data_IF_189401445867
#
_entry.id   IF_189401445867
#
_cell.length_a   1.000
_cell.length_b   1.000
_cell.length_c   1.000
_cell.angle_alpha   90.00
_cell.angle_beta   90.00
_cell.angle_gamma   90.00
#
_symmetry.space_group_name_H-M   'P 1'
#
loop_
_entity.id
_entity.type
_entity.pdbx_description
1 polymer ?
#
# COMPACT_ATOMS: atom_id res chain seq x y z
N UNK A 1 22.14 0.45 16.49
CA UNK A 1 21.94 0.17 15.16
C UNK A 1 23.19 0.12 13.99
N UNK A 2 23.61 -1.29 13.60
CA UNK A 2 24.25 -1.65 12.85
C UNK A 2 23.67 -1.77 11.22
N UNK A 3 23.58 -0.73 10.53
CA UNK A 3 23.15 -0.92 9.32
C UNK A 3 23.34 -1.63 8.08
N UNK A 4 24.77 -2.65 8.37
CA UNK A 4 25.20 -3.46 7.37
C UNK A 4 24.21 -4.96 8.37
N UNK A 5 23.80 -4.94 9.17
CA UNK A 5 22.73 -6.19 9.48
C UNK A 5 21.67 -6.17 9.30
N UNK A 6 21.02 -4.61 9.08
CA UNK A 6 19.94 -4.29 8.68
C UNK A 6 19.52 -4.76 7.49
N UNK A 7 20.80 -4.34 6.47
CA UNK A 7 20.81 -4.67 5.21
C UNK A 7 20.50 -6.27 4.87
N UNK A 8 21.53 -6.64 5.18
CA UNK A 8 21.69 -8.59 5.45
C UNK A 8 20.23 -9.06 5.37
N UNK A 9 19.46 -8.32 6.19
CA UNK A 9 18.00 -9.20 6.79
C UNK A 9 17.12 -8.43 5.42
N UNK A 10 17.02 -6.72 4.96
CA UNK A 10 16.17 -6.29 4.25
C UNK A 10 16.37 -7.88 2.91
N UNK A 11 17.90 -7.64 2.79
CA UNK A 11 17.96 -8.56 1.43
C UNK A 11 17.37 -10.15 1.22
N UNK A 12 17.53 -10.58 2.52
CA UNK A 12 16.75 -11.77 3.02
C UNK A 12 14.94 -11.73 2.57
N UNK A 13 14.77 -11.01 3.49
CA UNK A 13 13.29 -10.66 3.19
C UNK A 13 12.59 -10.55 1.90
N UNK A 14 13.38 -9.59 1.22
CA UNK A 14 13.52 -9.50 -0.33
C UNK A 14 13.73 -10.58 -1.09
N UNK A 15 14.57 -11.76 -0.91
CA UNK A 15 15.12 -13.11 -1.66
C UNK A 15 13.48 -13.99 -1.22
N UNK A 16 13.23 -13.96 0.39
CA UNK A 16 12.15 -15.08 0.50
C UNK A 16 10.98 -14.68 -0.17
N UNK A 17 10.56 -13.24 -0.25
CA UNK A 17 9.19 -12.65 -1.11
C UNK A 17 9.40 -13.22 -2.54
N UNK A 18 10.66 -13.30 -3.36
CA UNK A 18 11.04 -13.62 -4.51
C UNK A 18 10.51 -15.01 -4.90
N UNK A 19 11.19 -16.03 -3.43
CA UNK A 19 11.06 -17.00 -3.95
C UNK A 19 10.02 -18.10 -3.53
N UNK A 20 9.08 -17.07 -2.59
CA UNK A 20 7.85 -17.12 -2.54
C UNK A 20 6.52 -17.09 -3.91
N UNK A 21 7.66 -16.54 -4.67
CA UNK A 21 6.47 -16.76 -6.27
C UNK A 21 5.80 -15.32 -6.33
N UNK A 22 5.83 -14.23 -5.62
CA UNK A 22 5.18 -13.26 -5.91
C UNK A 22 4.88 -12.27 -7.13
N UNK A 23 5.78 -12.67 -7.63
CA UNK A 23 6.68 -12.04 -8.96
C UNK A 23 5.08 -12.36 -10.17
N UNK A 24 4.53 -13.88 -9.86
CA UNK A 24 3.46 -14.66 -10.48
C UNK A 24 2.44 -13.64 -11.00
N UNK A 25 1.98 -12.78 -9.70
CA UNK A 25 1.11 -11.94 -10.06
C UNK A 25 1.16 -11.05 -10.84
N UNK A 26 2.85 -10.41 -11.92
CA UNK A 26 2.68 -9.89 -13.11
C UNK A 26 2.08 -10.61 -13.99
N UNK A 27 2.09 -11.67 -13.92
CA UNK A 27 1.79 -12.89 -15.37
C UNK A 27 -0.30 -12.32 -15.37
N UNK A 28 -0.74 -12.34 -13.57
CA UNK A 28 -2.00 -12.05 -14.06
C UNK A 28 -2.41 -10.53 -14.18
N UNK A 29 -1.56 -9.76 -13.58
CA UNK A 29 -1.86 -8.08 -13.97
C UNK A 29 -1.86 -8.15 -15.50
N UNK A 30 -0.99 -8.59 -16.21
CA UNK A 30 -0.79 -8.30 -17.75
C UNK A 30 -1.99 -9.60 -18.49
N UNK A 31 -2.29 -10.59 -17.86
CA UNK A 31 -3.83 -10.97 -18.53
C UNK A 31 -4.83 -10.17 -17.79
N UNK A 32 -5.12 -9.48 -17.04
CA UNK A 32 -6.39 -8.51 -17.22
C UNK A 32 -6.41 -7.50 -18.09
N UNK A 33 -4.99 -6.73 -17.92
CA UNK A 33 -4.87 -5.85 -18.87
C UNK A 33 -5.09 -6.50 -20.38
N UNK A 34 -4.40 -7.16 -20.91
CA UNK A 34 -4.94 -7.38 -21.97
C UNK A 34 -6.68 -7.92 -22.36
N UNK A 35 -7.72 -8.39 -21.01
CA UNK A 35 -8.95 -8.41 -21.26
C UNK A 35 -9.37 -7.14 -21.18
N UNK A 36 -8.63 -6.30 -20.48
CA UNK A 36 -9.51 -4.61 -20.38
C UNK A 36 -9.08 -4.18 -21.33
N UNK A 37 -8.06 -3.73 -22.33
CA UNK A 37 -8.13 -3.71 -23.07
C UNK A 37 -8.99 -4.07 -24.94
N UNK A 38 -9.55 -5.30 -24.53
CA UNK A 38 -10.19 -5.46 -25.56
C UNK A 38 -11.59 -5.75 -25.12
N UNK A 39 -12.41 -5.46 -24.15
CA UNK A 39 -13.17 -5.35 -23.97
C UNK A 39 -14.30 -4.21 -23.64
N UNK A 40 -12.89 -3.23 -22.73
CA UNK A 40 -13.30 -1.87 -22.91
C UNK A 40 -14.24 -1.10 -23.63
N UNK A 41 -13.42 -1.10 -25.49
CA UNK A 41 -14.12 -0.55 -26.34
C UNK A 41 -15.59 -0.56 -26.41
N UNK A 42 -15.86 -2.37 -26.32
CA UNK A 42 -17.04 -2.35 -27.03
C UNK A 42 -18.19 -2.07 -26.23
N UNK A 43 -18.23 -1.12 -25.44
CA UNK A 43 -19.14 -0.55 -24.22
C UNK A 43 -19.46 0.92 -24.17
N UNK A 44 -17.68 1.59 -24.33
CA UNK A 44 -17.86 2.97 -24.85
C UNK A 44 -16.84 3.51 -25.37
N UNK A 45 -17.11 3.59 -27.05
CA UNK A 45 -16.46 4.18 -27.68
C UNK A 45 -15.58 5.96 -27.39
N UNK A 46 -16.15 6.64 -26.80
CA UNK A 46 -15.80 7.71 -26.39
C UNK A 46 -15.03 8.16 -25.27
N UNK A 47 -14.92 6.86 -24.36
CA UNK A 47 -14.47 7.21 -23.22
C UNK A 47 -13.76 6.04 -23.01
N UNK A 48 -13.37 5.02 -23.79
CA UNK A 48 -12.43 3.73 -23.42
C UNK A 48 -10.95 4.27 -22.92
N UNK A 49 -10.61 4.99 -23.55
CA UNK A 49 -9.34 5.28 -23.06
C UNK A 49 -9.20 5.69 -21.65
N UNK A 50 -9.98 6.99 -21.34
CA UNK A 50 -9.74 6.78 -19.98
C UNK A 50 -10.08 5.75 -18.85
N UNK A 51 -11.26 5.10 -19.27
CA UNK A 51 -11.56 4.00 -18.50
C UNK A 51 -10.83 2.82 -18.26
N UNK A 52 -10.07 2.94 -19.52
CA UNK A 52 -8.30 1.67 -19.46
C UNK A 52 -7.56 2.21 -18.75
N UNK A 53 -7.25 3.55 -18.54
CA UNK A 53 -6.30 4.22 -17.50
C UNK A 53 -6.35 4.12 -16.28
N UNK A 54 -7.92 4.53 -15.82
CA UNK A 54 -8.77 4.23 -14.33
C UNK A 54 -8.17 2.91 -13.70
N UNK A 55 -8.50 1.61 -14.68
CA UNK A 55 -8.80 0.44 -14.55
C UNK A 55 -7.54 -0.29 -14.68
N UNK A 56 -6.26 0.14 -15.09
CA UNK A 56 -4.96 0.00 -14.93
C UNK A 56 -4.29 0.12 -13.66
N UNK A 57 -4.37 1.63 -13.51
CA UNK A 57 -3.97 1.97 -11.92
C UNK A 57 -5.03 1.32 -11.21
N UNK A 58 -6.61 1.09 -11.05
CA UNK A 58 -7.00 0.59 -9.72
C UNK A 58 -6.90 -0.93 -9.67
N UNK A 59 -6.62 -1.91 -10.62
CA UNK A 59 -5.97 -2.99 -10.91
C UNK A 59 -4.51 -3.20 -10.56
N UNK A 60 -3.66 -2.19 -10.35
CA UNK A 60 -2.86 -1.98 -9.74
C UNK A 60 -2.70 -1.89 -8.44
N UNK A 61 -3.53 -0.82 -7.57
CA UNK A 61 -4.00 -0.34 -6.31
C UNK A 61 -3.94 -1.85 -5.61
N UNK A 62 -5.11 -2.81 -6.61
CA UNK A 62 -6.29 -3.30 -5.91
C UNK A 62 -4.99 -4.94 -5.89
N UNK A 63 -3.88 -5.44 -6.77
CA UNK A 63 -2.90 -6.33 -6.28
C UNK A 63 -1.95 -5.73 -5.47
N UNK A 64 -1.68 -4.34 -5.65
CA UNK A 64 -0.46 -4.12 -4.76
C UNK A 64 -0.83 -4.14 -3.12
N UNK A 65 -2.11 -3.90 -2.73
CA UNK A 65 -2.71 -4.06 -1.59
C UNK A 65 -2.78 -5.32 -1.32
N UNK A 66 -3.13 -6.63 -2.12
CA UNK A 66 -3.25 -7.94 -1.57
C UNK A 66 -1.39 -8.39 -0.94
N UNK A 67 -0.88 -7.76 -1.75
CA UNK A 67 0.70 -8.43 -1.61
C UNK A 67 0.86 -7.41 -0.08
N UNK A 68 0.86 -6.17 0.02
CA UNK A 68 0.85 -6.01 0.87
C UNK A 68 0.50 -6.03 2.42
N UNK A 69 -1.16 -6.30 2.06
CA UNK A 69 -1.68 -7.31 3.06
C UNK A 69 -1.21 -8.78 3.60
N UNK A 70 -1.08 -9.53 2.26
CA UNK A 70 -0.80 -11.24 2.93
C UNK A 70 0.37 -11.17 3.05
N UNK A 71 1.65 -10.43 2.69
CA UNK A 71 3.07 -10.81 2.92
C UNK A 71 3.36 -9.98 4.09
N UNK A 72 2.98 -8.81 4.21
CA UNK A 72 3.34 -7.76 4.98
C UNK A 72 2.67 -8.29 6.71
N UNK A 73 1.74 -9.33 6.89
CA UNK A 73 1.20 -9.28 7.71
C UNK A 73 1.91 -10.67 8.12
N UNK A 74 1.81 -11.86 7.22
CA UNK A 74 2.93 -13.10 7.56
C UNK A 74 3.75 -12.80 7.97
N UNK A 75 4.83 -12.17 6.98
CA UNK A 75 6.04 -11.90 7.70
C UNK A 75 6.53 -11.52 8.98
N UNK A 76 5.52 -11.42 9.87
CA UNK A 76 6.26 -11.30 11.42
C UNK A 76 4.92 -12.03 11.93
N UNK A 77 3.64 -12.42 11.77
CA UNK A 77 2.60 -13.39 12.62
C UNK A 77 3.14 -14.69 12.65
N UNK A 78 3.73 -15.04 11.13
CA UNK A 78 4.09 -16.23 10.98
C UNK A 78 4.97 -16.84 11.64
N UNK A 79 5.91 -15.95 12.17
CA UNK A 79 7.19 -16.10 12.70
C UNK A 79 7.11 -16.19 14.18
N UNK A 80 6.09 -15.64 14.85
CA UNK A 80 5.85 -15.63 15.79
C UNK A 80 4.59 -17.10 16.04
N UNK A 81 4.00 -17.33 15.22
CA UNK A 81 3.31 -18.33 15.20
C UNK A 81 4.14 -20.05 15.38
N UNK A 82 4.92 -20.09 14.50
CA UNK A 82 6.20 -20.84 14.47
C UNK A 82 7.26 -21.38 15.45
N UNK A 83 7.23 -19.93 15.95
CA UNK A 83 8.28 -19.91 17.43
C UNK A 83 9.56 -19.74 16.78
N UNK A 84 9.74 -20.08 15.68
CA UNK A 84 11.06 -19.37 14.82
C UNK A 84 12.01 -18.03 15.35
N UNK A 85 10.71 -16.94 15.51
CA UNK A 85 11.42 -15.62 16.58
C UNK A 85 12.41 -15.53 17.04
N UNK A 86 12.04 -17.22 18.51
CA UNK A 86 12.97 -17.54 19.23
C UNK A 86 14.27 -17.57 19.25
N UNK A 87 14.64 -18.51 18.15
CA UNK A 87 15.93 -18.62 17.23
C UNK A 87 16.95 -17.21 17.18
N UNK A 88 15.89 -16.69 16.42
CA UNK A 88 15.96 -15.30 15.78
C UNK A 88 16.61 -14.29 16.64
N UNK A 89 15.72 -14.37 17.93
CA UNK A 89 16.47 -13.89 19.10
C UNK A 89 17.40 -14.02 20.09
N UNK A 90 18.04 -15.16 19.88
CA UNK A 90 19.27 -16.04 20.21
C UNK A 90 20.08 -14.98 19.43
N UNK A 91 19.97 -14.39 18.44
CA UNK A 91 21.21 -13.62 17.79
C UNK A 91 21.14 -12.50 18.01
N UNK A 92 22.28 -11.69 18.44
CA UNK A 92 22.13 -10.31 19.14
C UNK A 92 21.48 -8.96 17.84
N UNK A 93 20.67 -9.10 17.54
CA UNK A 93 19.97 -8.76 16.83
C UNK A 93 18.11 -7.59 17.80
N UNK A 94 18.38 -6.20 17.61
CA UNK A 94 17.71 -5.52 18.35
C UNK A 94 16.11 -5.64 18.11
N UNK A 95 14.91 -5.76 18.29
CA UNK A 95 13.79 -5.48 18.20
C UNK A 95 13.61 -4.92 16.95
N UNK A 96 14.03 -3.49 17.24
CA UNK A 96 14.15 -2.67 16.43
C UNK A 96 14.64 -2.47 14.86
N UNK A 97 16.06 -3.25 14.78
CA UNK A 97 16.62 -3.84 13.65
C UNK A 97 15.41 -4.93 13.04
N UNK A 98 14.83 -5.91 13.73
CA UNK A 98 14.00 -6.98 13.08
C UNK A 98 12.87 -6.36 12.60
N UNK A 99 12.41 -5.21 12.76
CA UNK A 99 10.74 -4.80 12.34
C UNK A 99 11.21 -3.56 11.25
N UNK A 100 11.86 -2.79 11.40
CA UNK A 100 12.47 -1.91 10.28
C UNK A 100 12.83 -2.75 8.93
N UNK A 101 14.07 -3.99 9.37
CA UNK A 101 14.10 -4.65 8.30
C UNK A 101 13.19 -5.35 7.43
N UNK A 102 11.60 -5.89 7.97
CA UNK A 102 10.99 -6.47 7.69
C UNK A 102 10.34 -5.81 6.80
N UNK A 103 10.16 -4.18 6.94
CA UNK A 103 9.38 -3.12 6.77
C UNK A 103 10.12 -2.80 5.12
N UNK A 104 11.28 -2.63 5.31
CA UNK A 104 12.10 -1.75 4.27
C UNK A 104 12.03 -3.54 3.12
N UNK A 105 12.50 -4.26 3.77
CA UNK A 105 11.95 -5.40 3.01
C UNK A 105 10.91 -5.44 2.34
N UNK A 106 9.97 -5.52 2.72
CA UNK A 106 8.48 -5.44 1.76
C UNK A 106 8.36 -4.37 1.32
N UNK A 107 8.63 -3.18 1.76
CA UNK A 107 8.78 -1.80 0.98
C UNK A 107 9.88 -1.80 -0.62
N UNK A 108 10.94 -2.70 -0.35
CA UNK A 108 11.50 -2.95 -1.41
C UNK A 108 10.92 -3.80 -2.39
N UNK A 109 10.35 -4.55 -2.20
CA UNK A 109 9.45 -5.63 -2.80
C UNK A 109 8.39 -5.19 -3.61
N UNK A 110 7.48 -4.12 -2.97
CA UNK A 110 6.17 -3.70 -3.27
C UNK A 110 6.99 -2.42 -4.42
N UNK A 111 8.24 -1.91 -4.55
CA UNK A 111 8.40 -1.10 -5.18
C UNK A 111 9.15 -1.63 -6.54
N UNK A 112 9.63 -3.26 -6.65
CA UNK A 112 9.66 -3.95 -7.70
C UNK A 112 8.46 -4.32 -8.16
N UNK A 113 7.91 -4.67 -7.41
CA UNK A 113 6.32 -4.68 -8.15
C UNK A 113 5.45 -3.59 -8.89
N UNK A 114 5.07 -2.91 -8.15
CA UNK A 114 4.57 -1.03 -8.53
C UNK A 114 5.57 -1.10 -9.99
N UNK A 115 6.97 -1.06 -9.69
CA UNK A 115 7.66 -0.36 -11.02
C UNK A 115 7.68 -1.54 -12.55
N UNK A 116 7.38 -3.09 -12.24
CA UNK A 116 7.18 -3.90 -13.40
C UNK A 116 5.88 -4.04 -13.76
N UNK A 117 4.79 -3.99 -12.82
CA UNK A 117 3.33 -3.22 -13.31
C UNK A 117 3.10 -1.75 -14.36
N UNK A 118 4.19 -0.74 -13.63
CA UNK A 118 4.35 0.47 -15.05
C UNK A 118 4.26 0.15 -15.93
N UNK A 119 5.86 -0.82 -15.84
CA UNK A 119 6.35 -0.80 -17.16
C UNK A 119 5.15 -1.67 -18.35
N UNK A 120 4.51 -2.49 -17.69
CA UNK A 120 3.87 -3.47 -18.38
C UNK A 120 2.61 -2.79 -18.49
N UNK A 121 2.02 -1.76 -17.22
CA UNK A 121 0.85 -0.68 -18.43
C UNK A 121 1.21 0.15 -19.18
N UNK A 122 2.49 0.95 -18.80
CA UNK A 122 3.35 1.50 -20.62
C UNK A 122 3.22 1.34 -21.44
N UNK A 123 3.57 -0.45 -21.62
CA UNK A 123 3.58 -1.20 -23.10
C UNK A 123 2.23 -1.01 -23.14
N UNK A 124 1.52 -1.96 -22.89
CA UNK A 124 -0.31 -1.74 -23.14
C UNK A 124 -0.49 -0.13 -23.71
N UNK A 125 -0.19 0.63 -23.11
CA UNK A 125 -0.76 2.21 -23.48
C UNK A 125 0.27 2.50 -24.81
N UNK A 126 1.18 2.09 -25.06
CA UNK A 126 1.75 2.43 -26.38
C UNK A 126 1.20 1.48 -27.29
N UNK A 127 0.74 0.12 -27.35
CA UNK A 127 -0.01 -1.06 -28.31
C UNK A 127 -1.25 -0.66 -28.46
N UNK A 128 -1.92 0.18 -27.70
CA UNK A 128 -3.39 0.33 -27.73
C UNK A 128 -3.56 2.22 -27.90
N UNK A 129 -2.30 2.66 -28.16
CA UNK A 129 -1.80 4.05 -28.80
C UNK A 129 -2.91 5.07 -27.95
N UNK A 130 -2.78 4.48 -26.75
CA UNK A 130 -4.24 5.47 -25.84
C UNK A 130 -3.29 6.57 -25.34
N UNK A 131 -4.03 7.82 -25.95
CA UNK A 131 -3.18 9.26 -25.44
C UNK A 131 -3.34 9.20 -23.89
N UNK A 132 -2.31 9.53 -23.08
CA UNK A 132 -2.03 9.24 -22.02
C UNK A 132 -1.25 10.41 -21.13
N UNK A 133 -1.33 11.08 -20.14
CA UNK A 133 -0.60 12.48 -19.52
C UNK A 133 0.78 11.26 -18.72
N UNK A 134 1.16 10.64 -19.16
CA UNK A 134 2.54 10.03 -18.45
C UNK A 134 2.83 10.52 -17.26
N UNK A 135 3.43 11.93 -17.20
CA UNK A 135 3.79 12.70 -16.01
C UNK A 135 2.88 12.53 -14.84
N UNK A 136 1.76 12.80 -14.91
CA UNK A 136 0.56 12.40 -14.22
C UNK A 136 0.47 11.37 -13.41
N UNK A 137 0.57 10.19 -14.24
CA UNK A 137 0.10 9.01 -14.08
C UNK A 137 1.47 8.49 -13.00
N UNK A 138 2.57 8.78 -13.59
CA UNK A 138 3.79 8.39 -12.65
C UNK A 138 3.50 9.09 -11.63
N UNK A 139 3.61 10.02 -11.28
CA UNK A 139 3.06 10.79 -9.61
C UNK A 139 2.52 10.17 -8.98
N UNK A 140 1.10 9.38 -9.80
CA UNK A 140 -0.12 8.89 -8.91
C UNK A 140 0.53 7.35 -8.64
N UNK A 141 1.20 6.65 -9.89
CA UNK A 141 2.01 5.26 -8.83
C UNK A 141 3.18 5.97 -8.21
N UNK A 142 3.77 7.06 -7.89
CA UNK A 142 4.98 7.06 -7.18
C UNK A 142 3.93 6.93 -5.33
N UNK A 143 2.49 7.70 -5.52
CA UNK A 143 1.74 8.12 -4.39
C UNK A 143 1.05 6.92 -3.81
N UNK A 144 0.84 6.09 -5.11
CA UNK A 144 0.50 4.92 -4.92
C UNK A 144 1.35 3.76 -4.50
N UNK A 145 2.69 3.87 -4.45
CA UNK A 145 3.78 3.03 -3.46
C UNK A 145 3.55 3.48 -2.19
N UNK A 146 3.73 4.51 -1.75
CA UNK A 146 3.39 5.15 -0.33
C UNK A 146 2.60 4.91 0.05
N UNK A 147 1.02 5.09 -0.31
CA UNK A 147 -0.22 4.38 0.14
C UNK A 147 0.25 2.92 0.45
N UNK A 148 0.92 1.79 -0.23
CA UNK A 148 0.90 0.33 -0.19
C UNK A 148 2.13 0.35 1.02
N UNK A 149 3.19 1.69 1.29
CA UNK A 149 4.01 1.32 2.19
C UNK A 149 3.33 1.62 3.58
N UNK A 150 2.76 2.88 3.67
CA UNK A 150 1.89 2.98 4.99
C UNK A 150 0.88 2.03 5.25
N UNK A 151 0.49 1.41 4.14
CA UNK A 151 -0.33 -0.04 4.96
C UNK A 151 0.04 -1.23 4.79
N UNK A 152 1.35 -1.33 4.79
CA UNK A 152 2.68 -2.08 5.00
C UNK A 152 2.77 -1.95 6.73
N UNK A 153 2.75 -0.45 6.68
CA UNK A 153 3.54 -0.47 8.12
C UNK A 153 2.41 -0.68 8.89
N UNK A 154 1.05 -0.78 8.68
CA UNK A 154 -0.35 -0.97 9.23
C UNK A 154 -0.47 -2.58 9.41
N UNK A 155 0.14 -3.50 8.52
CA UNK A 155 0.02 -4.63 8.66
C UNK A 155 1.33 -5.42 9.39
N UNK A 156 2.20 -4.68 10.10
CA UNK A 156 3.15 -4.65 10.15
C UNK A 156 2.98 -4.59 12.16
N UNK A 157 2.23 -3.79 12.13
CA UNK A 157 1.73 -3.03 13.67
C UNK A 157 0.79 -4.44 13.94
N UNK A 158 -0.11 -4.54 13.41
CA UNK A 158 -1.25 -5.40 14.05
C UNK A 158 -0.68 -6.58 13.85
N UNK A 159 0.49 -7.39 12.74
CA UNK A 159 1.07 -8.70 13.17
C UNK A 159 2.15 -8.84 14.38
N UNK A 160 2.04 -7.80 15.08
CA UNK A 160 3.38 -7.64 16.00
C UNK A 160 2.36 -8.53 17.55
N UNK A 161 0.89 -8.59 17.60
CA UNK A 161 0.13 -8.83 18.67
C UNK A 161 -0.75 -9.70 18.27
N UNK A 162 -1.13 -9.45 16.82
CA UNK A 162 -2.70 -10.58 16.44
C UNK A 162 -2.42 -11.59 15.90
N UNK A 163 -3.06 -12.55 15.04
CA UNK A 163 -2.70 -13.52 14.84
C UNK A 163 -2.83 -13.70 13.35
N UNK A 164 -2.42 -14.05 12.48
CA UNK A 164 -2.39 -13.84 10.90
C UNK A 164 -4.08 -13.27 10.49
N UNK A 165 -4.67 -14.08 10.48
CA UNK A 165 -5.80 -14.13 9.73
C UNK A 165 -6.77 -12.63 10.54
N UNK A 166 -6.76 -12.36 11.68
CA UNK A 166 -6.99 -11.17 12.30
C UNK A 166 -6.83 -9.79 11.88
N UNK A 167 -5.03 -10.19 11.57
CA UNK A 167 -4.12 -8.50 11.45
C UNK A 167 -4.51 -8.44 9.78
N UNK A 168 -4.63 -9.42 9.16
CA UNK A 168 -5.07 -9.46 7.86
C UNK A 168 -6.38 -8.59 7.21
N UNK A 169 -7.67 -9.04 8.43
CA UNK A 169 -9.08 -8.58 8.50
C UNK A 169 -8.30 -7.25 8.96
N UNK A 170 -7.85 -6.55 10.13
CA UNK A 170 -7.83 -5.68 10.47
C UNK A 170 -6.92 -4.46 9.30
N UNK A 171 -6.06 -4.72 8.86
CA UNK A 171 -4.90 -3.91 7.59
C UNK A 171 -6.47 -3.98 6.78
N UNK A 172 -7.17 -5.06 6.02
CA UNK A 172 -8.34 -4.99 5.40
C UNK A 172 -9.12 -3.26 5.72
N UNK A 173 -9.51 -3.85 6.75
CA UNK A 173 -10.70 -2.76 7.47
C UNK A 173 -9.68 -1.31 7.85
N UNK A 174 -8.72 -0.65 8.28
CA UNK A 174 -7.99 0.33 7.82
C UNK A 174 -7.73 0.27 6.88
N UNK A 175 -7.47 -0.14 5.52
CA UNK A 175 -7.58 0.21 4.30
C UNK A 175 -9.04 0.96 3.47
N UNK A 176 -9.56 -0.11 3.52
CA UNK A 176 -10.97 0.43 3.18
C UNK A 176 -11.97 1.69 4.16
N UNK A 177 -11.81 1.71 5.45
CA UNK A 177 -11.59 2.83 6.31
C UNK A 177 -11.06 4.12 6.19
N UNK A 178 -10.12 4.09 5.63
CA UNK A 178 -8.62 5.17 5.34
C UNK A 178 -9.03 5.97 4.21
N UNK A 179 -9.58 4.94 2.94
CA UNK A 179 -10.33 5.25 1.71
C UNK A 179 -11.39 6.14 1.79
N UNK A 180 -12.48 5.81 2.61
CA UNK A 180 -13.95 6.18 2.49
C UNK A 180 -14.19 7.14 4.07
N UNK A 181 -13.57 6.97 5.22
CA UNK A 181 -13.64 8.09 5.93
C UNK A 181 -13.76 9.45 5.49
N UNK A 182 -12.89 10.11 4.47
CA UNK A 182 -13.59 11.55 3.89
C UNK A 182 -14.68 11.76 3.63
N UNK A 183 -15.66 10.97 2.78
CA UNK A 183 -16.38 10.63 2.09
C UNK A 183 -17.42 10.60 3.19
N UNK A 184 -17.64 9.97 4.42
CA UNK A 184 -18.14 10.05 5.88
C UNK A 184 -18.33 11.33 6.67
N UNK A 185 -17.14 11.75 7.19
CA UNK A 185 -16.95 13.16 7.76
C UNK A 185 -18.29 14.44 6.75
N UNK A 186 -17.78 14.21 5.54
CA UNK A 186 -18.60 15.44 4.62
C UNK A 186 -20.18 14.96 4.48
N UNK A 187 -20.82 13.24 4.71
CA UNK A 187 -22.20 13.05 4.57
C UNK A 187 -22.23 12.85 6.59
N UNK A 188 -21.85 12.94 7.73
CA UNK A 188 -21.95 13.22 8.64
C UNK A 188 -22.50 14.99 8.70
N UNK A 189 -21.59 15.67 8.45
CA UNK A 189 -21.72 17.08 8.47
C UNK A 189 -22.99 17.44 7.60
N UNK A 190 -23.37 16.92 6.62
CA UNK A 190 -24.85 17.32 6.14
C UNK A 190 -25.80 16.72 6.91
N UNK A 191 -26.04 15.39 7.30
CA UNK A 191 -27.02 14.72 8.51
C UNK A 191 -27.46 15.99 9.52
N UNK A 192 -26.97 16.62 10.10
CA UNK A 192 -27.37 17.57 10.91
C UNK A 192 -26.95 16.73 12.17
N UNK A 193 -26.96 15.64 12.58
CA UNK A 193 -27.03 14.78 13.71
C UNK A 193 -26.00 14.70 14.19
N UNK A 194 -25.89 15.37 15.60
CA UNK A 194 -24.53 16.04 16.21
C UNK A 194 -23.46 14.65 16.89
N UNK A 195 -24.77 13.26 16.76
CA UNK A 195 -23.90 11.81 16.90
C UNK A 195 -23.42 11.25 16.20
N UNK A 196 -23.62 11.54 14.65
CA UNK A 196 -23.08 10.93 13.30
C UNK A 196 -21.84 11.84 12.90
N UNK A 197 -22.01 13.09 13.44
CA UNK A 197 -20.68 13.77 13.07
C UNK A 197 -19.94 13.78 14.26
N UNK A 198 -19.70 13.66 15.42
CA UNK A 198 -18.50 13.09 16.48
C UNK A 198 -18.12 11.63 16.03
N UNK A 199 -18.91 10.73 15.91
CA UNK A 199 -18.39 9.08 15.26
C UNK A 199 -17.69 9.46 14.20
N UNK A 200 -17.89 10.12 13.63
CA UNK A 200 -17.04 10.70 12.21
C UNK A 200 -16.06 11.14 12.10
N UNK A 201 -16.23 11.30 12.90
CA UNK A 201 -14.31 13.05 13.14
C UNK A 201 -13.73 12.20 14.09
N UNK A 202 -14.35 11.32 14.95
CA UNK A 202 -13.42 10.31 16.10
C UNK A 202 -12.65 9.10 15.31
N UNK A 203 -13.55 8.50 13.87
CA UNK A 203 -12.69 7.85 13.16
C UNK A 203 -11.81 8.47 12.43
N UNK A 204 -11.81 9.74 11.96
CA UNK A 204 -11.02 10.18 11.52
C UNK A 204 -9.68 10.56 11.88
N UNK A 205 -9.68 11.09 12.98
CA UNK A 205 -8.46 11.02 13.81
C UNK A 205 -7.77 10.07 14.31
N UNK A 206 -8.64 8.62 14.17
CA UNK A 206 -7.74 7.27 14.46
C UNK A 206 -7.08 7.18 13.65
N UNK A 207 -7.90 6.95 12.13
CA UNK A 207 -7.89 6.23 10.89
C UNK A 207 -6.61 6.98 10.12
N UNK A 208 -5.93 6.28 9.32
CA UNK A 208 -4.64 7.43 8.62
C UNK A 208 -5.75 7.59 7.23
N UNK A 209 -5.76 8.67 6.92
CA UNK A 209 -6.29 9.66 5.87
C UNK A 209 -5.29 9.11 4.52
N UNK A 210 -6.05 7.80 3.59
CA UNK A 210 -5.67 7.01 2.78
C UNK A 210 -5.64 7.94 1.43
N UNK A 211 -6.73 8.50 1.35
CA UNK A 211 -7.72 9.84 0.44
C UNK A 211 -6.35 10.57 -0.05
N UNK A 212 -5.55 10.89 0.83
CA UNK A 212 -4.51 11.84 0.40
C UNK A 212 -2.80 11.27 -0.45
N UNK A 213 -3.36 9.92 -0.51
CA UNK A 213 -2.50 9.18 -1.11
C UNK A 213 -2.73 8.90 -2.46
N UNK A 214 -4.07 8.82 -2.53
CA UNK A 214 -4.60 8.14 -4.11
C UNK A 214 -5.49 9.54 -5.03
N UNK A 215 -4.40 9.35 -6.12
CA UNK A 215 -4.30 10.15 -6.85
C UNK A 215 -4.66 10.01 -8.10
N UNK A 216 -5.18 8.22 -8.32
CA UNK A 216 -5.75 7.97 -9.80
C UNK A 216 -6.65 8.99 -10.31
N UNK A 217 -7.60 9.05 -10.15
CA UNK A 217 -8.70 9.30 -10.51
C UNK A 217 -8.28 10.54 -11.43
N UNK A 218 -7.94 11.79 -10.44
CA UNK A 218 -6.94 12.39 -10.85
C UNK A 218 -6.37 12.70 -12.24
N UNK A 219 -5.53 11.93 -12.08
CA UNK A 219 -4.10 11.67 -12.68
C UNK A 219 -4.61 10.93 -14.30
N UNK A 220 -5.75 10.63 -14.26
CA UNK A 220 -6.40 10.58 -16.10
C UNK A 220 -6.40 11.87 -16.38
N UNK A 221 -6.69 13.00 -15.84
CA UNK A 221 -6.90 14.59 -16.62
C UNK A 221 -5.69 14.92 -16.76
N UNK A 222 -4.59 14.39 -16.35
CA UNK A 222 -3.24 15.35 -16.73
C UNK A 222 -3.17 16.10 -15.40
N UNK A 223 -1.80 16.93 -15.37
CA UNK A 223 -1.25 17.52 -14.54
C UNK A 223 -1.74 18.72 -13.75
N UNK A 224 -2.73 19.32 -14.37
CA UNK A 224 -3.65 20.51 -14.27
C UNK A 224 -4.79 19.90 -12.97
N UNK A 225 -5.38 18.84 -12.91
CA UNK A 225 -6.30 18.10 -12.17
C UNK A 225 -5.39 17.38 -10.74
N UNK A 226 -3.93 17.34 -10.76
CA UNK A 226 -3.29 17.11 -10.09
C UNK A 226 -3.22 18.29 -8.39
N UNK A 227 -3.42 17.72 -7.00
CA UNK A 227 -2.84 18.79 -6.48
C UNK A 227 -1.56 19.52 -6.55
N UNK A 228 -1.30 20.73 -5.71
CA UNK A 228 -0.01 21.58 -6.17
C UNK A 228 0.66 21.19 -5.44
N UNK A 229 2.30 21.11 -5.97
CA UNK A 229 3.32 20.80 -5.83
C UNK A 229 3.44 21.02 -4.41
N UNK A 230 2.97 21.72 -2.93
CA UNK A 230 3.24 22.15 -2.11
C UNK A 230 2.13 21.09 -1.54
N UNK A 231 1.07 20.76 -2.01
CA UNK A 231 0.23 19.79 -0.99
C UNK A 231 0.52 18.22 -1.82
N UNK A 232 1.03 18.18 -2.88
CA UNK A 232 1.87 17.08 -3.05
C UNK A 232 2.47 16.50 -1.91
N UNK A 233 4.02 17.61 -1.65
CA UNK A 233 5.29 17.24 -0.99
C UNK A 233 4.57 16.91 0.77
N UNK A 234 3.23 18.01 1.11
CA UNK A 234 2.64 17.49 2.24
C UNK A 234 1.73 16.35 2.33
N UNK A 235 1.58 16.14 0.98
CA UNK A 235 0.53 14.28 1.21
C UNK A 235 1.63 13.47 1.33
N UNK A 236 2.51 13.23 0.92
CA UNK A 236 3.99 12.75 0.68
C UNK A 236 4.36 12.52 2.05
N UNK A 237 4.74 13.61 3.05
CA UNK A 237 5.46 13.85 4.10
C UNK A 237 4.37 13.08 4.93
N UNK A 238 3.02 13.43 5.18
CA UNK A 238 1.76 12.79 5.65
C UNK A 238 2.23 11.11 5.96
N UNK A 239 2.01 10.56 4.41
CA UNK A 239 2.00 9.20 4.49
C UNK A 239 3.37 8.86 5.11
N UNK A 240 5.06 9.24 4.99
CA UNK A 240 5.65 8.67 5.55
C UNK A 240 6.10 8.76 7.06
N UNK A 241 5.28 10.24 7.60
CA UNK A 241 5.25 10.27 9.19
C UNK A 241 4.41 9.64 10.01
N UNK A 242 3.54 9.23 9.16
CA UNK A 242 2.42 7.94 9.53
C UNK A 242 2.80 6.75 9.53
N UNK A 243 3.41 6.80 8.96
CA UNK A 243 4.56 5.33 8.72
C UNK A 243 5.42 4.71 9.45
N UNK A 244 6.38 6.28 9.84
CA UNK A 244 7.30 6.31 10.99
C UNK A 244 6.75 6.20 12.18
N UNK A 245 5.58 6.84 12.40
CA UNK A 245 4.82 6.36 13.59
C UNK A 245 4.23 5.68 13.91
N UNK A 246 3.42 4.24 12.76
CA UNK A 246 3.17 3.54 13.09
C UNK A 246 3.93 2.42 13.24
N UNK A 247 4.89 2.66 12.84
CA UNK A 247 6.63 1.54 13.30
C UNK A 247 7.19 1.57 14.20
N UNK A 248 7.22 2.91 15.11
CA UNK A 248 7.81 2.94 16.38
C UNK A 248 6.49 2.72 17.27
N UNK A 249 5.42 2.38 16.76
CA UNK A 249 4.21 1.49 17.88
C UNK A 249 4.51 0.31 17.84
N UNK A 250 4.61 -0.29 16.73
CA UNK A 250 4.79 -1.49 16.42
C UNK A 250 6.19 -2.19 17.24
N UNK A 251 7.43 -1.45 16.60
CA UNK A 251 8.78 -1.60 17.99
C UNK A 251 8.39 -1.39 19.33
N UNK A 252 7.64 -0.79 19.97
CA UNK A 252 7.01 -0.65 21.39
C UNK A 252 6.67 -1.51 21.86
N UNK A 253 5.24 -1.91 20.80
CA UNK A 253 4.38 -3.39 21.26
C UNK A 253 5.73 -4.92 21.36
N UNK A 254 6.26 -4.82 20.56
CA UNK A 254 7.26 -6.09 20.38
C UNK A 254 8.30 -5.48 21.37
N UNK A 255 9.14 -5.06 21.09
CA UNK A 255 9.21 -4.07 23.18
C UNK A 255 9.10 -4.76 24.23
N UNK A 256 7.65 -4.91 24.58
CA UNK A 256 7.11 -5.68 25.68
C UNK A 256 6.69 -6.86 25.90
N UNK A 257 7.58 -7.77 24.51
CA UNK A 257 6.64 -8.82 24.83
C UNK A 257 7.85 -10.03 25.33
N UNK A 258 7.80 -10.47 25.77
CA UNK A 258 8.19 -11.84 26.92
C UNK A 258 7.87 -13.14 25.80
N UNK A 259 9.28 -13.73 25.10
CA UNK A 259 9.38 -14.53 23.88
C UNK A 259 10.00 -15.68 24.98
#
# INVERSE_FOLDING_TARGET
MNPGRIFVMVKNVFQEAIRDRILYILGFYAFILTFAIRIIPEFTATAADKIFLDFGMAAMNAIGLIVAVFVGTGLVSKEIEKRTILVLMAKPISRSEFITSKYLGLSAVLAVLVAAMTAIYLVFLQLGNIPAPTSSILIAIFFLFLQLSLITAVAITFSVFTASLLAIALTFAVYLMGNITPDLVQLGRLSRNAGMERLTQGLYLILPDLSRLDLKNDAVYGLQALPEPIALITNAGYGLLYSLMLLAIAILIFSQREF
#
